data_IF_137302116171
#
_entry.id   IF_137302116171
#
_cell.length_a   1.000
_cell.length_b   1.000
_cell.length_c   1.000
_cell.angle_alpha   90.00
_cell.angle_beta   90.00
_cell.angle_gamma   90.00
#
_symmetry.space_group_name_H-M   'P 1'
#
loop_
_entity.id
_entity.type
_entity.pdbx_description
1 polymer ?
#
# COMPACT_ATOMS: atom_id res chain seq x y z
N UNK A 1 23.05 -18.29 -4.05
CA UNK A 1 21.53 -19.11 -3.82
C UNK A 1 20.84 -19.92 -2.62
N UNK A 2 22.05 -20.65 -2.25
CA UNK A 2 21.38 -21.53 -0.77
C UNK A 2 21.35 -20.19 -0.01
N UNK A 3 22.52 -19.62 0.58
CA UNK A 3 23.08 -18.88 1.49
C UNK A 3 21.62 -17.92 1.79
N UNK A 4 21.41 -17.27 0.61
CA UNK A 4 20.32 -16.22 0.47
C UNK A 4 18.66 -16.87 0.47
N UNK A 5 18.55 -17.46 0.49
CA UNK A 5 16.86 -19.37 0.41
C UNK A 5 17.07 -18.98 2.13
N UNK A 6 18.10 -19.49 2.86
CA UNK A 6 18.27 -19.65 4.36
C UNK A 6 18.08 -18.06 5.00
N UNK A 7 18.61 -17.17 4.63
CA UNK A 7 18.66 -15.87 5.22
C UNK A 7 17.44 -15.34 5.02
N UNK A 8 16.62 -15.80 3.63
CA UNK A 8 14.84 -15.29 3.59
C UNK A 8 14.09 -16.20 4.18
N UNK A 9 14.02 -17.72 4.49
CA UNK A 9 13.55 -18.23 5.24
C UNK A 9 13.38 -17.75 7.31
N UNK A 10 14.95 -17.65 7.08
CA UNK A 10 15.03 -16.99 8.55
C UNK A 10 14.35 -15.36 8.92
N UNK A 11 14.51 -14.74 8.20
CA UNK A 11 13.76 -13.58 8.08
C UNK A 11 12.01 -13.84 8.25
N UNK A 12 11.86 -14.52 7.44
CA UNK A 12 9.99 -14.96 7.30
C UNK A 12 9.89 -15.36 8.77
N UNK A 13 10.64 -15.95 9.55
CA UNK A 13 10.10 -16.84 10.99
C UNK A 13 10.17 -15.66 12.02
N UNK A 14 11.43 -15.13 11.51
CA UNK A 14 11.24 -13.68 12.89
C UNK A 14 10.58 -12.94 12.26
N UNK A 15 9.98 -12.62 11.34
CA UNK A 15 8.54 -11.36 10.98
C UNK A 15 7.73 -12.12 11.68
N UNK A 16 6.83 -12.99 11.37
CA UNK A 16 6.04 -14.11 11.45
C UNK A 16 6.31 -14.12 13.08
N UNK A 17 7.03 -13.99 14.31
CA UNK A 17 7.33 -13.88 15.54
C UNK A 17 7.20 -12.87 15.85
N UNK A 18 7.40 -11.59 15.39
CA UNK A 18 7.41 -10.01 15.57
C UNK A 18 5.58 -9.48 15.59
N UNK A 19 4.84 -10.58 14.48
CA UNK A 19 3.63 -9.68 13.93
C UNK A 19 3.16 -11.04 15.00
N UNK A 20 3.45 -12.12 15.68
CA UNK A 20 2.58 -12.80 16.37
C UNK A 20 3.29 -12.10 18.20
N UNK A 21 4.01 -11.63 18.15
CA UNK A 21 4.08 -10.64 19.83
C UNK A 21 3.44 -9.67 19.45
N UNK A 22 3.02 -8.56 18.35
CA UNK A 22 2.35 -7.27 18.54
C UNK A 22 0.96 -7.86 18.52
N UNK A 23 0.30 -8.79 18.02
CA UNK A 23 -0.88 -8.99 17.63
C UNK A 23 -1.76 -9.22 19.02
N UNK A 24 -0.65 -9.45 20.28
CA UNK A 24 -0.78 -10.29 21.51
C UNK A 24 -1.15 -8.80 22.44
N UNK A 25 -0.44 -7.93 21.96
CA UNK A 25 -0.69 -6.31 23.05
C UNK A 25 0.00 -5.87 21.83
N UNK A 26 -0.63 -4.92 21.20
CA UNK A 26 0.05 -4.02 20.06
C UNK A 26 0.37 -2.44 20.86
N UNK A 27 -0.10 -2.44 22.50
CA UNK A 27 0.29 -1.00 23.07
C UNK A 27 1.54 -0.89 23.54
N UNK A 28 1.96 -2.38 24.01
CA UNK A 28 3.01 -2.59 24.38
C UNK A 28 4.08 -3.25 23.53
N UNK A 29 3.76 -4.22 22.54
CA UNK A 29 4.49 -5.09 22.33
C UNK A 29 5.21 -4.23 20.89
N UNK A 30 4.67 -3.23 20.43
CA UNK A 30 5.06 -2.43 19.00
C UNK A 30 6.19 -1.51 19.81
N UNK A 31 5.73 -0.92 20.84
CA UNK A 31 7.24 -0.16 21.20
C UNK A 31 8.68 -1.26 21.70
N UNK A 32 8.13 -2.71 22.45
CA UNK A 32 8.83 -3.57 22.93
C UNK A 32 10.10 -3.46 21.31
N UNK A 33 9.02 -3.93 20.32
CA UNK A 33 10.38 -4.57 19.17
C UNK A 33 11.06 -3.02 18.42
N UNK A 34 9.96 -2.09 18.24
CA UNK A 34 10.52 -0.67 18.07
C UNK A 34 12.05 -0.29 18.85
N UNK A 35 12.20 -0.66 20.19
CA UNK A 35 13.37 -0.36 20.99
C UNK A 35 14.66 -1.52 20.75
N UNK A 36 13.83 -2.35 20.42
CA UNK A 36 15.02 -3.48 20.03
C UNK A 36 15.45 -3.17 18.43
N UNK A 37 14.42 -2.92 17.92
CA UNK A 37 14.76 -1.94 16.27
C UNK A 37 16.01 -1.16 16.23
N UNK A 38 15.67 -0.16 17.48
CA UNK A 38 16.60 0.84 17.32
C UNK A 38 18.05 0.44 18.03
N UNK A 39 18.01 -0.64 19.03
CA UNK A 39 19.41 -1.15 19.61
C UNK A 39 19.88 -1.60 18.48
N UNK A 40 19.67 -2.50 17.63
CA UNK A 40 20.41 -3.50 16.81
C UNK A 40 20.54 -2.48 15.35
N UNK A 41 19.96 -1.44 15.02
CA UNK A 41 19.86 -0.83 13.54
C UNK A 41 21.78 -0.41 13.89
N UNK A 42 22.89 -1.05 12.34
CA UNK A 42 23.54 -0.10 12.95
C UNK A 42 23.95 1.62 11.88
N UNK A 43 22.83 1.57 10.94
CA UNK A 43 23.13 2.80 10.38
C UNK A 43 22.49 4.02 11.16
N UNK A 44 22.95 4.88 11.86
CA UNK A 44 22.58 6.11 12.26
C UNK A 44 20.88 6.68 12.00
N UNK A 45 20.92 6.76 10.54
CA UNK A 45 19.85 7.12 9.77
C UNK A 45 18.08 6.21 10.25
N UNK A 46 18.59 5.14 10.23
CA UNK A 46 17.71 4.36 10.87
C UNK A 46 16.90 4.40 12.17
N UNK A 47 18.13 4.32 13.48
CA UNK A 47 18.12 4.55 14.58
C UNK A 47 16.57 5.72 14.59
N UNK A 48 17.21 7.11 13.92
CA UNK A 48 16.69 8.29 13.55
C UNK A 48 15.19 8.28 13.24
N UNK A 49 14.70 7.64 12.14
CA UNK A 49 13.35 7.12 11.80
C UNK A 49 12.97 6.02 12.95
N UNK A 50 13.41 5.63 13.33
CA UNK A 50 12.92 4.63 14.95
C UNK A 50 12.40 5.32 15.91
N UNK A 51 13.29 6.57 16.26
CA UNK A 51 12.84 7.48 17.43
C UNK A 51 11.96 8.09 16.62
N UNK A 52 11.51 8.62 15.33
CA UNK A 52 10.21 9.41 14.99
C UNK A 52 9.82 8.64 15.31
N UNK A 53 9.39 7.84 14.76
CA UNK A 53 8.22 6.33 14.69
C UNK A 53 7.78 6.34 16.35
N UNK A 54 8.61 5.95 16.99
CA UNK A 54 8.37 5.72 18.54
C UNK A 54 7.07 7.44 19.00
N UNK A 55 7.75 8.63 18.48
CA UNK A 55 7.16 9.81 18.96
C UNK A 55 5.87 9.83 18.59
N UNK A 56 5.93 9.82 17.18
CA UNK A 56 4.71 9.73 16.36
C UNK A 56 3.39 8.74 16.84
N UNK A 57 3.84 7.64 17.09
CA UNK A 57 3.11 6.55 18.04
C UNK A 57 2.38 6.60 18.90
N UNK A 58 3.23 7.47 20.01
CA UNK A 58 3.42 7.66 21.18
C UNK A 58 2.15 8.94 21.37
N UNK A 59 2.46 9.63 20.40
CA UNK A 59 1.44 11.52 20.32
C UNK A 59 0.38 11.32 19.66
N UNK A 60 0.22 10.41 19.08
CA UNK A 60 -1.08 10.11 18.19
C UNK A 60 -1.89 9.28 18.58
N UNK A 61 -2.97 9.15 19.42
CA UNK A 61 -3.93 8.41 19.73
C UNK A 61 -4.50 7.67 18.58
N UNK A 62 -5.05 8.36 17.51
CA UNK A 62 -5.65 7.71 16.64
C UNK A 62 -4.48 7.32 15.46
N UNK A 63 -3.91 6.99 15.51
CA UNK A 63 -2.67 6.62 14.91
C UNK A 63 -2.32 5.04 15.61
N UNK A 64 -2.64 5.15 16.91
CA UNK A 64 -2.61 4.14 18.22
C UNK A 64 -3.89 2.75 17.83
N UNK A 65 -4.88 3.38 17.54
CA UNK A 65 -5.91 3.08 17.20
C UNK A 65 -6.06 2.28 15.86
N UNK A 66 -5.68 2.79 14.96
CA UNK A 66 -5.42 2.32 13.44
C UNK A 66 -4.48 1.38 13.53
N UNK A 67 -3.43 1.25 14.20
CA UNK A 67 -2.38 0.07 14.60
C UNK A 67 -2.98 -1.22 15.16
N UNK A 68 -4.08 -0.89 16.53
CA UNK A 68 -4.95 -2.30 16.98
C UNK A 68 -6.01 -2.76 16.07
N UNK A 69 -6.59 -1.50 14.92
CA UNK A 69 -7.68 -2.03 14.18
C UNK A 69 -6.38 -3.27 12.95
N UNK A 70 -5.12 -2.99 12.67
CA UNK A 70 -4.54 -3.72 11.86
C UNK A 70 -3.87 -5.06 12.38
N UNK A 71 -3.14 -4.68 13.63
CA UNK A 71 -2.87 -6.01 14.21
C UNK A 71 -3.97 -6.82 15.23
N UNK A 72 -5.28 -6.39 14.26
CA UNK A 72 -6.65 -7.58 15.02
C UNK A 72 -6.83 -8.50 14.11
N UNK A 73 -6.11 -8.17 12.72
CA UNK A 73 -5.78 -8.80 11.16
C UNK A 73 -4.31 -9.41 11.25
N UNK A 74 -4.13 -10.53 11.61
CA UNK A 74 -2.39 -10.76 11.26
C UNK A 74 -2.14 -10.94 9.83
N UNK A 75 -2.97 -10.97 8.95
CA UNK A 75 -2.17 -11.21 7.42
C UNK A 75 -2.24 -10.05 6.84
N UNK A 76 -3.45 -9.15 7.75
CA UNK A 76 -2.92 -7.03 6.92
C UNK A 76 -1.67 -6.91 7.69
N UNK A 77 -1.34 -7.41 9.38
CA UNK A 77 0.03 -6.94 9.80
C UNK A 77 1.24 -7.27 9.10
N UNK A 78 1.29 -8.32 8.67
CA UNK A 78 2.50 -9.39 8.13
C UNK A 78 2.55 -8.41 6.94
N UNK A 79 1.57 -8.34 5.61
CA UNK A 79 1.57 -7.60 4.22
C UNK A 79 1.97 -6.05 4.47
N UNK A 80 1.74 -5.77 5.39
CA UNK A 80 1.98 -4.05 5.63
C UNK A 80 3.52 -4.47 5.98
N UNK A 81 3.90 -4.86 7.22
CA UNK A 81 5.43 -4.89 7.36
C UNK A 81 6.08 -5.29 6.77
N UNK A 82 5.85 -6.39 5.67
CA UNK A 82 6.58 -7.19 4.90
C UNK A 82 6.75 -6.76 3.52
N UNK A 83 5.72 -6.24 2.77
CA UNK A 83 5.82 -5.50 1.70
C UNK A 83 6.05 -3.82 1.68
N UNK A 84 5.91 -3.13 2.76
CA UNK A 84 5.98 -1.95 3.18
C UNK A 84 7.15 -1.33 3.78
N UNK A 85 7.73 -2.19 4.47
CA UNK A 85 9.13 -1.68 5.48
C UNK A 85 10.14 -2.66 4.85
N UNK A 86 10.13 -3.93 4.72
CA UNK A 86 10.92 -4.66 4.57
C UNK A 86 11.45 -4.49 3.31
N UNK A 87 10.52 -4.75 2.22
CA UNK A 87 10.73 -5.13 1.11
C UNK A 87 10.48 -3.48 0.38
N UNK A 88 9.27 -2.43 0.47
CA UNK A 88 9.57 -0.99 0.04
C UNK A 88 10.61 0.13 0.96
N UNK A 89 10.87 0.22 2.20
CA UNK A 89 12.11 0.86 3.04
C UNK A 89 13.47 0.66 2.51
N UNK A 90 13.55 -0.94 3.90
CA UNK A 90 14.87 -1.11 3.58
C UNK A 90 15.58 -1.92 2.46
N UNK A 91 14.96 -3.00 1.80
CA UNK A 91 15.42 -3.77 0.73
C UNK A 91 15.45 -2.91 -0.83
N UNK A 92 13.92 -2.72 -1.13
CA UNK A 92 14.29 -1.57 -2.32
C UNK A 92 14.83 -0.49 -1.96
N UNK A 93 14.73 0.40 -0.99
CA UNK A 93 15.73 2.10 -1.32
C UNK A 93 17.03 1.12 -1.31
N UNK A 94 17.50 0.15 -0.65
CA UNK A 94 19.09 -0.20 -1.42
C UNK A 94 19.42 -0.27 -3.06
N UNK A 95 18.09 -1.12 -3.28
CA UNK A 95 18.51 -1.63 -4.65
C UNK A 95 18.05 -0.28 -5.37
N UNK A 96 17.02 0.36 -5.32
CA UNK A 96 16.68 1.69 -5.86
C UNK A 96 18.32 2.69 -6.13
N UNK A 97 18.63 2.63 -4.82
CA UNK A 97 20.01 3.68 -4.64
C UNK A 97 20.88 3.03 -5.29
N UNK A 98 21.12 1.73 -5.79
CA UNK A 98 22.11 1.13 -6.43
C UNK A 98 21.96 0.95 -8.13
N UNK A 99 20.65 0.97 -8.20
CA UNK A 99 20.37 0.69 -9.97
C UNK A 99 20.33 2.34 -10.37
N UNK A 100 20.07 3.42 -9.37
CA UNK A 100 20.17 4.87 -9.30
C UNK A 100 21.27 5.45 -9.55
N UNK A 101 22.52 4.88 -9.07
CA UNK A 101 24.15 4.88 -9.61
C UNK A 101 24.60 4.66 -10.55
N UNK A 102 23.79 3.21 -10.83
CA UNK A 102 24.85 3.12 -11.81
C UNK A 102 23.61 3.81 -13.44
N UNK A 103 22.82 3.77 -13.26
CA UNK A 103 21.82 4.56 -14.58
C UNK A 103 22.39 6.20 -14.42
N UNK A 104 22.37 6.42 -13.64
CA UNK A 104 23.01 8.07 -13.45
C UNK A 104 21.07 8.35 -13.08
N UNK A 105 20.47 7.94 -12.48
CA UNK A 105 19.34 8.21 -12.53
C UNK A 105 18.69 8.58 -11.49
N UNK A 106 17.59 8.93 -10.76
CA UNK A 106 16.73 8.82 -9.22
C UNK A 106 16.08 7.50 -9.34
N UNK A 107 15.89 6.27 -8.96
CA UNK A 107 14.49 5.62 -9.01
C UNK A 107 13.74 5.97 -8.09
N UNK A 108 12.37 6.48 -8.44
CA UNK A 108 11.00 6.52 -7.69
C UNK A 108 10.55 5.53 -6.72
N UNK A 109 10.39 5.61 -5.46
CA UNK A 109 9.96 5.03 -4.14
C UNK A 109 8.11 4.65 -4.63
N UNK A 110 7.58 4.86 -5.20
CA UNK A 110 6.30 4.88 -5.91
C UNK A 110 6.11 4.78 -7.12
N UNK A 111 4.98 4.25 -8.09
CA UNK A 111 4.94 3.95 -9.16
C UNK A 111 3.27 4.13 -9.31
N UNK A 112 2.66 5.57 -9.50
CA UNK A 112 1.09 5.70 -10.13
C UNK A 112 1.01 5.60 -11.31
N UNK A 113 -0.01 4.30 -11.74
CA UNK A 113 -0.31 3.86 -12.11
C UNK A 113 -2.15 3.96 -12.69
N UNK A 114 -2.44 4.36 -14.23
CA UNK A 114 -4.05 4.55 -14.07
C UNK A 114 -4.62 2.74 -15.01
N UNK A 115 -4.78 2.28 -14.39
CA UNK A 115 -5.30 0.91 -14.71
C UNK A 115 -6.58 0.95 -16.50
N UNK A 116 -7.01 2.10 -16.10
CA UNK A 116 -8.25 2.30 -17.18
C UNK A 116 -8.70 3.71 -16.93
N UNK A 117 -8.85 4.46 -18.28
CA UNK A 117 -9.52 5.48 -18.42
C UNK A 117 -11.27 5.57 -18.08
N UNK A 118 -11.95 4.36 -17.70
CA UNK A 118 -13.37 3.70 -17.67
C UNK A 118 -13.56 4.74 -16.13
N UNK A 119 -14.69 5.09 -15.81
CA UNK A 119 -15.35 5.70 -14.66
C UNK A 119 -16.93 6.03 -15.17
N UNK A 120 -17.28 5.40 -13.64
CA UNK A 120 -18.45 5.35 -13.46
C UNK A 120 -19.20 6.61 -13.04
N UNK A 121 -18.36 7.58 -13.07
CA UNK A 121 -19.01 8.95 -12.55
C UNK A 121 -18.32 10.35 -13.59
N UNK A 122 -19.49 11.72 -13.48
CA UNK A 122 -18.93 12.34 -14.32
C UNK A 122 -18.44 13.44 -13.33
N UNK A 123 -17.48 13.68 -12.45
CA UNK A 123 -17.20 14.52 -11.54
C UNK A 123 -17.08 16.47 -12.02
N UNK A 124 -17.33 17.08 -11.49
CA UNK A 124 -17.53 18.59 -11.91
C UNK A 124 -15.49 18.95 -11.73
N UNK A 125 -15.14 19.31 -12.64
CA UNK A 125 -13.66 19.78 -12.42
C UNK A 125 -12.70 18.73 -12.35
N UNK A 126 -13.27 16.85 -12.58
CA UNK A 126 -12.46 16.00 -12.86
C UNK A 126 -11.18 16.13 -13.97
N UNK A 127 -9.79 16.13 -13.20
CA UNK A 127 -8.93 15.88 -14.26
C UNK A 127 -8.76 15.45 -15.73
N UNK A 128 -9.48 13.79 -15.04
CA UNK A 128 -9.63 13.05 -15.98
C UNK A 128 -10.75 12.92 -16.83
N UNK A 129 -11.88 14.23 -16.92
CA UNK A 129 -13.03 14.45 -17.62
C UNK A 129 -13.13 14.24 -19.02
N UNK A 130 -11.85 14.36 -19.28
CA UNK A 130 -11.83 14.38 -21.00
C UNK A 130 -11.34 13.43 -21.55
N UNK A 131 -10.78 12.24 -20.77
CA UNK A 131 -9.87 11.27 -21.20
C UNK A 131 -11.25 10.19 -22.01
N UNK A 132 -10.67 9.38 -23.12
CA UNK A 132 -11.46 8.78 -23.57
C UNK A 132 -12.07 7.68 -22.23
N UNK A 133 -13.11 6.88 -22.27
CA UNK A 133 -13.65 6.30 -21.48
C UNK A 133 -13.86 4.48 -21.82
N UNK A 134 -12.74 4.47 -22.18
CA UNK A 134 -12.77 3.06 -23.11
C UNK A 134 -11.63 2.35 -22.80
N UNK A 135 -10.74 3.37 -22.57
CA UNK A 135 -9.25 2.82 -22.78
C UNK A 135 -8.70 2.04 -21.38
N UNK A 136 -8.15 0.98 -21.41
CA UNK A 136 -7.41 -0.20 -20.23
C UNK A 136 -6.84 -0.65 -20.53
N UNK A 137 -5.28 -1.38 -19.59
CA UNK A 137 -4.22 -1.90 -19.82
C UNK A 137 -4.90 -2.96 -19.77
N UNK A 138 -3.84 -4.17 -20.52
CA UNK A 138 -4.59 -5.78 -20.76
C UNK A 138 -3.62 -5.78 -19.18
N UNK A 139 -4.35 -6.83 -18.49
CA UNK A 139 -4.35 -7.63 -17.33
C UNK A 139 -2.37 -8.22 -16.90
N UNK A 140 -2.38 -8.92 -17.97
CA UNK A 140 -0.56 -8.99 -18.05
C UNK A 140 0.21 -8.32 -18.17
N UNK A 141 -0.08 -7.31 -19.43
CA UNK A 141 0.98 -5.51 -19.16
C UNK A 141 1.12 -4.92 -17.96
N UNK A 142 -0.17 -5.15 -16.94
CA UNK A 142 -0.67 -4.20 -16.11
C UNK A 142 0.56 -5.28 -14.35
N UNK A 143 0.24 -6.87 -15.03
CA UNK A 143 1.07 -7.50 -13.85
C UNK A 143 2.78 -7.15 -14.57
N UNK A 144 3.00 -7.21 -15.92
CA UNK A 144 4.46 -7.08 -15.78
C UNK A 144 5.04 -6.25 -15.77
N UNK A 145 4.77 -4.89 -15.34
CA UNK A 145 4.36 -3.49 -15.33
C UNK A 145 4.99 -3.55 -13.24
N UNK A 146 4.12 -4.11 -12.58
CA UNK A 146 4.51 -4.55 -11.84
C UNK A 146 5.62 -5.26 -11.18
N UNK A 147 5.79 -6.39 -12.14
CA UNK A 147 7.00 -6.84 -12.07
C UNK A 147 8.55 -6.04 -12.35
N UNK A 148 8.26 -5.90 -13.32
CA UNK A 148 9.72 -4.88 -13.83
C UNK A 148 9.60 -3.88 -12.65
N UNK A 149 8.83 -2.82 -11.74
CA UNK A 149 8.76 -1.88 -10.59
C UNK A 149 9.78 -2.66 -9.41
N UNK A 150 9.07 -3.94 -9.06
CA UNK A 150 9.97 -4.68 -8.30
C UNK A 150 11.41 -4.96 -8.58
N UNK A 151 11.64 -4.80 -9.54
CA UNK A 151 12.88 -5.43 -10.32
C UNK A 151 13.85 -4.11 -10.04
N UNK A 152 13.19 -2.46 -10.03
CA UNK A 152 13.86 -1.29 -10.09
C UNK A 152 13.68 -1.38 -8.15
N UNK A 153 12.99 -2.16 -7.12
CA UNK A 153 13.13 -1.80 -5.82
C UNK A 153 11.40 -0.79 -6.09
N UNK A 154 10.94 -0.74 -6.54
CA UNK A 154 9.44 -0.26 -6.56
C UNK A 154 8.67 -1.45 -5.88
N UNK A 155 7.69 -1.15 -4.71
CA UNK A 155 7.05 -1.91 -3.90
C UNK A 155 5.64 -1.08 -3.79
N UNK A 156 5.33 0.07 -3.79
CA UNK A 156 4.40 1.08 -3.30
C UNK A 156 3.86 1.19 -5.03
N UNK A 157 2.34 0.72 -5.10
CA UNK A 157 1.71 0.93 -6.74
C UNK A 157 0.62 1.58 -6.24
N UNK A 158 0.61 3.00 -6.75
CA UNK A 158 -1.09 3.81 -6.37
C UNK A 158 -1.71 3.99 -7.73
N UNK A 159 -2.90 3.20 -7.60
CA UNK A 159 -3.75 3.36 -8.95
C UNK A 159 -4.89 4.42 -9.07
N UNK A 160 -4.31 5.45 -10.00
CA UNK A 160 -6.12 6.52 -10.12
C UNK A 160 -6.21 5.83 -11.90
N UNK A 161 -6.82 7.04 -12.22
CA UNK A 161 -7.12 7.38 -14.05
C UNK A 161 -8.83 7.58 -14.12
N UNK A 162 -9.58 6.64 -14.52
CA UNK A 162 -11.06 6.95 -14.11
C UNK A 162 -11.38 6.66 -13.21
N UNK A 163 -12.12 5.29 -12.60
CA UNK A 163 -12.37 4.65 -11.42
C UNK A 163 -11.66 2.97 -11.88
N UNK A 164 -10.52 3.30 -10.85
CA UNK A 164 -9.39 2.10 -11.12
C UNK A 164 -10.89 0.58 -11.16
N UNK A 165 -11.63 0.57 -10.21
CA UNK A 165 -12.92 -0.28 -9.87
C UNK A 165 -13.33 -0.66 -11.22
N UNK A 166 -13.67 0.22 -12.09
CA UNK A 166 -13.94 0.17 -13.34
C UNK A 166 -13.42 -0.92 -14.02
N UNK A 167 -11.83 -1.38 -13.93
CA UNK A 167 -10.60 -2.51 -14.39
C UNK A 167 -11.66 -3.74 -14.01
N UNK A 168 -11.65 -4.47 -14.43
CA UNK A 168 -12.59 -5.82 -14.22
C UNK A 168 -11.51 -6.94 -13.21
N UNK A 169 -10.17 -6.49 -13.80
CA UNK A 169 -9.51 -7.39 -13.53
C UNK A 169 -8.46 -7.05 -12.06
N UNK A 170 -9.10 -5.81 -11.69
CA UNK A 170 -7.78 -4.77 -10.82
C UNK A 170 -7.50 -6.43 -9.53
N UNK A 171 -8.72 -6.53 -8.66
CA UNK A 171 -8.24 -7.26 -7.50
C UNK A 171 -7.41 -9.10 -8.24
N UNK A 172 -7.49 -9.31 -9.32
CA UNK A 172 -7.12 -10.59 -10.03
C UNK A 172 -5.43 -9.95 -9.98
N UNK A 173 -5.00 -8.73 -10.56
CA UNK A 173 -3.89 -8.27 -10.81
C UNK A 173 -3.07 -7.94 -9.50
N UNK A 174 -4.10 -7.74 -8.61
CA UNK A 174 -3.18 -7.25 -7.17
C UNK A 174 -2.99 -8.72 -6.39
N UNK A 175 -3.92 -9.62 -6.36
CA UNK A 175 -3.49 -11.18 -6.17
C UNK A 175 -2.45 -11.79 -6.24
N UNK A 176 -1.93 -11.35 -7.73
CA UNK A 176 -0.57 -11.73 -8.18
C UNK A 176 0.53 -11.40 -7.26
N UNK A 177 0.51 -10.04 -6.65
CA UNK A 177 1.88 -9.24 -6.30
C UNK A 177 0.91 -9.20 -4.55
N UNK A 178 1.49 -10.39 -3.66
CA UNK A 178 1.26 -10.09 -2.44
C UNK A 178 1.99 -9.57 -1.31
N UNK A 179 3.21 -9.29 -2.57
CA UNK A 179 4.62 -8.89 -1.69
C UNK A 179 4.79 -6.87 -2.08
N UNK A 180 4.07 -6.57 -2.77
CA UNK A 180 3.81 -5.11 -2.67
C UNK A 180 2.68 -4.74 -2.11
N UNK A 181 2.53 -3.53 -1.85
CA UNK A 181 1.32 -2.48 -1.18
C UNK A 181 0.66 -1.81 -2.70
N UNK A 182 -0.83 -1.72 -2.35
CA UNK A 182 -1.44 -1.12 -3.36
C UNK A 182 -1.97 0.24 -2.85
N UNK A 183 -2.33 1.12 -3.03
CA UNK A 183 -3.05 1.99 -2.62
C UNK A 183 -4.12 2.75 -4.15
N UNK A 184 -5.38 2.95 -3.89
CA UNK A 184 -6.25 3.52 -4.67
C UNK A 184 -7.09 4.60 -4.82
N UNK A 185 -6.79 5.72 -5.48
CA UNK A 185 -7.85 7.09 -5.42
C UNK A 185 -9.22 6.16 -6.16
N UNK A 186 -10.61 6.23 -4.99
CA UNK A 186 -11.65 5.87 -5.86
C UNK A 186 -12.65 6.29 -5.26
N UNK A 187 -13.64 6.77 -6.14
CA UNK A 187 -14.78 7.20 -5.82
C UNK A 187 -15.79 6.44 -4.65
N UNK A 188 -14.95 4.85 -4.93
CA UNK A 188 -15.95 4.13 -3.83
C UNK A 188 -17.52 3.29 -4.05
N UNK A 189 -17.98 4.13 -5.09
CA UNK A 189 -19.38 3.40 -5.57
C UNK A 189 -19.47 2.51 -5.74
N UNK A 190 -18.23 1.36 -6.27
CA UNK A 190 -18.36 0.10 -6.80
C UNK A 190 -17.84 -1.01 -5.50
N UNK A 191 -17.25 -0.52 -4.50
CA UNK A 191 -16.97 -1.24 -3.65
C UNK A 191 -18.40 -1.68 -2.81
N UNK A 192 -18.97 -2.69 -2.90
CA UNK A 192 -19.51 -3.17 -2.37
C UNK A 192 -19.35 -4.02 -1.01
N UNK A 193 -19.60 -5.44 -0.31
CA UNK A 193 -19.25 -6.28 0.25
C UNK A 193 -18.69 -7.02 -0.11
N UNK A 194 -18.47 -7.63 -1.15
CA UNK A 194 -17.88 -8.56 -1.98
C UNK A 194 -16.67 -8.21 -2.10
N UNK A 195 -16.70 -6.92 -2.83
CA UNK A 195 -15.36 -6.28 -3.32
C UNK A 195 -14.41 -6.47 -1.73
N UNK A 196 -15.52 -5.48 -0.68
CA UNK A 196 -14.50 -5.67 0.74
C UNK A 196 -14.21 -6.40 1.39
N UNK A 197 -14.78 -7.86 1.35
CA UNK A 197 -14.68 -8.98 2.01
C UNK A 197 -12.91 -9.33 0.91
N UNK A 198 -12.80 -9.18 -0.24
CA UNK A 198 -11.94 -9.45 -1.41
C UNK A 198 -10.92 -8.72 -1.20
N UNK A 199 -11.06 -7.05 -0.57
CA UNK A 199 -9.94 -6.51 -0.53
C UNK A 199 -9.31 -6.83 0.96
N UNK A 200 -10.12 -6.92 2.03
CA UNK A 200 -9.79 -7.69 3.23
C UNK A 200 -9.26 -8.67 3.20
N UNK A 201 -9.16 -9.95 2.29
CA UNK A 201 -8.62 -11.20 1.91
C UNK A 201 -7.21 -10.49 1.16
N UNK A 202 -7.07 -10.15 0.75
CA UNK A 202 -6.03 -9.82 -0.10
C UNK A 202 -4.92 -8.84 1.16
N UNK A 203 -5.55 -8.49 1.67
CA UNK A 203 -4.76 -7.76 2.73
C UNK A 203 -3.34 -6.88 2.62
N UNK A 204 -3.51 -6.57 1.14
CA UNK A 204 -2.07 -5.92 0.67
C UNK A 204 -2.80 -4.96 -0.10
N UNK A 205 -4.25 -4.20 -0.02
CA UNK A 205 -4.64 -3.01 -0.66
C UNK A 205 -5.66 -1.93 0.19
N UNK A 206 -5.41 -0.89 -0.04
CA UNK A 206 -5.87 0.34 0.48
C UNK A 206 -6.56 1.22 -0.25
N UNK A 207 -8.11 1.31 -0.25
CA UNK A 207 -8.83 2.35 -1.11
C UNK A 207 -8.39 3.61 -0.37
N UNK A 208 -8.69 4.74 -1.00
CA UNK A 208 -8.32 6.09 -0.52
C UNK A 208 -9.86 6.75 -1.38
N UNK A 209 -11.06 6.86 -0.13
CA UNK A 209 -12.28 7.30 -0.66
C UNK A 209 -12.27 8.77 -1.26
N UNK A 210 -12.96 9.55 -2.33
CA UNK A 210 -12.70 10.79 -2.61
C UNK A 210 -14.10 11.89 -2.23
N UNK A 211 -13.78 11.98 -1.23
CA UNK A 211 -15.15 12.70 -0.26
C UNK A 211 -15.09 14.32 -0.54
N UNK A 212 -15.66 15.10 -0.49
CA UNK A 212 -15.51 16.83 -0.94
C UNK A 212 -16.54 17.53 0.48
N UNK A 213 -16.38 16.46 1.54
CA UNK A 213 -17.12 17.02 2.78
C UNK A 213 -18.62 16.41 2.79
N UNK A 214 -19.41 16.70 3.25
CA UNK A 214 -20.69 16.17 3.58
C UNK A 214 -21.65 15.96 2.03
N UNK A 215 -22.55 15.26 2.06
CA UNK A 215 -23.71 14.77 1.29
C UNK A 215 -24.11 16.26 0.07
N UNK A 216 -24.36 17.31 0.59
CA UNK A 216 -23.98 18.54 0.05
C UNK A 216 -23.05 18.69 -1.15
N UNK A 217 -22.17 19.42 -0.71
CA UNK A 217 -20.63 19.17 -1.24
C UNK A 217 -20.40 17.93 -2.37
N UNK A 218 -20.08 16.64 -1.76
CA UNK A 218 -19.83 15.37 -2.40
C UNK A 218 -20.87 15.26 -3.70
N UNK A 219 -22.18 15.71 -3.58
CA UNK A 219 -23.38 15.14 -4.37
C UNK A 219 -23.21 16.64 -5.47
N UNK A 220 -23.04 17.85 -4.74
CA UNK A 220 -22.71 18.64 -6.08
C UNK A 220 -21.51 18.17 -6.80
N UNK A 221 -20.29 17.76 -6.37
CA UNK A 221 -19.48 18.25 -7.29
C UNK A 221 -19.49 16.24 -8.12
N UNK A 222 -19.64 15.45 -7.35
CA UNK A 222 -19.25 13.97 -7.83
C UNK A 222 -20.83 13.08 -8.79
N UNK A 223 -21.81 14.46 -8.59
CA UNK A 223 -23.21 13.64 -8.86
C UNK A 223 -24.15 13.12 -7.73
N UNK A 224 -25.87 13.43 -7.91
CA UNK A 224 -26.74 13.63 -6.72
C UNK A 224 -26.37 11.94 -6.39
N UNK A 225 -26.34 11.76 -5.44
CA UNK A 225 -26.34 10.03 -4.58
C UNK A 225 -25.66 9.74 -4.12
N UNK A 226 -24.04 10.36 -4.94
CA UNK A 226 -23.00 9.23 -4.83
C UNK A 226 -22.28 9.20 -3.11
N UNK A 227 -22.54 10.26 -2.17
CA UNK A 227 -22.35 10.18 -0.52
C UNK A 227 -23.03 9.09 -0.14
N UNK A 228 -24.00 8.33 -0.56
CA UNK A 228 -25.02 7.70 -0.04
C UNK A 228 -24.48 6.30 -0.27
N UNK A 229 -23.77 5.89 -1.45
CA UNK A 229 -22.99 4.89 -2.06
C UNK A 229 -21.49 4.45 -1.35
#
# INVERSE_FOLDING_TARGET
>A
MALDSVKKIAAEFALDKAINYITKDPDKNLFVLLDFVEKVARAPGHKEVVKKLKVHFKNNPRIMEQTRRIASNPKMLYNLINSWVVNGVFLGRTKRENIGRELGVSVPQLLLIDPTSSCNLRCEGCWAGEYSKVDRLEPELFSRIIKEAKELGIYWIVLSGGEPFCFPYLLDVVAEHPDSVFMSYTNGTLIDERVADRLADLANFSPSFSLEGWREQTDARRGKGTFDK
#
